data_IF_524356951342
#
_entry.id   IF_524356951342
#
_cell.length_a   1.000
_cell.length_b   1.000
_cell.length_c   1.000
_cell.angle_alpha   90.00
_cell.angle_beta   90.00
_cell.angle_gamma   90.00
#
_symmetry.space_group_name_H-M   'P 1'
#
loop_
_entity.id
_entity.type
_entity.pdbx_description
1 polymer ?
#
# COMPACT_ATOMS: atom_id res chain seq x y z
N UNK A 1 17.73 -7.83 17.23
CA UNK A 1 17.18 -7.89 16.25
C UNK A 1 17.24 -6.57 15.82
N UNK A 2 18.18 -6.87 14.74
CA UNK A 2 18.29 -5.19 13.45
C UNK A 2 16.35 -5.33 12.52
N UNK A 3 15.60 -4.61 13.07
CA UNK A 3 14.57 -4.52 12.16
C UNK A 3 14.91 -3.94 11.10
N UNK A 4 14.39 -4.54 10.02
CA UNK A 4 14.87 -4.37 8.49
C UNK A 4 14.61 -2.65 8.32
N UNK A 5 15.12 -1.79 8.15
CA UNK A 5 15.06 -0.30 7.60
C UNK A 5 14.48 -0.41 5.89
N UNK A 6 13.29 -0.56 5.87
CA UNK A 6 11.99 -0.09 4.85
C UNK A 6 12.08 1.06 4.78
N UNK A 7 12.27 1.48 3.18
CA UNK A 7 12.30 2.51 3.20
C UNK A 7 12.09 2.85 1.27
N UNK A 8 12.10 4.24 0.89
CA UNK A 8 11.79 4.38 -0.49
C UNK A 8 13.15 4.31 -1.37
N UNK A 9 13.09 3.05 -2.32
CA UNK A 9 13.87 3.32 -3.15
C UNK A 9 13.84 3.60 -4.58
N UNK A 10 14.49 3.94 -5.27
CA UNK A 10 14.52 4.01 -7.10
C UNK A 10 13.48 2.61 -7.47
N UNK A 11 13.66 2.13 -7.33
CA UNK A 11 13.10 0.38 -7.80
C UNK A 11 11.74 0.38 -7.50
N UNK A 12 10.87 1.07 -6.72
CA UNK A 12 9.80 1.76 -6.21
C UNK A 12 9.13 2.48 -7.27
N UNK A 13 9.99 3.50 -8.35
CA UNK A 13 9.56 4.66 -9.03
C UNK A 13 8.90 4.17 -10.23
N UNK A 14 7.61 4.13 -10.70
CA UNK A 14 7.35 3.80 -11.69
C UNK A 14 6.86 5.23 -13.05
N UNK A 15 8.11 6.03 -12.71
CA UNK A 15 7.85 6.91 -13.21
C UNK A 15 6.72 7.87 -13.67
N UNK A 16 5.64 7.80 -12.69
CA UNK A 16 4.15 8.02 -12.77
C UNK A 16 4.41 8.98 -11.73
N UNK A 17 4.03 10.46 -11.68
CA UNK A 17 4.53 10.97 -10.17
C UNK A 17 3.64 11.13 -9.47
N UNK A 18 2.30 11.04 -10.20
CA UNK A 18 1.23 11.24 -8.37
C UNK A 18 1.07 9.79 -8.11
N UNK A 19 1.20 8.43 -8.80
CA UNK A 19 1.35 7.32 -8.14
C UNK A 19 2.93 7.19 -7.65
N UNK A 20 4.04 7.87 -7.71
CA UNK A 20 5.31 7.48 -6.71
C UNK A 20 5.05 8.22 -5.32
N UNK A 21 4.18 9.36 -5.52
CA UNK A 21 4.27 10.69 -4.28
C UNK A 21 3.21 9.51 -3.03
N UNK A 22 2.40 9.14 -4.09
CA UNK A 22 1.43 7.70 -2.86
C UNK A 22 2.13 7.02 -2.28
N UNK A 23 2.66 6.19 -3.49
CA UNK A 23 3.68 5.00 -2.65
C UNK A 23 4.51 5.55 -1.76
N UNK A 24 5.26 6.81 -1.81
CA UNK A 24 6.09 6.93 -0.67
C UNK A 24 5.77 7.55 0.28
N UNK A 25 4.43 7.62 0.57
CA UNK A 25 3.40 7.94 1.89
C UNK A 25 3.25 6.71 2.30
N UNK A 26 2.81 5.50 1.42
CA UNK A 26 2.72 4.40 1.65
C UNK A 26 4.07 3.96 2.26
N UNK A 27 5.02 4.11 1.72
CA UNK A 27 6.21 3.45 2.28
C UNK A 27 6.75 4.24 3.91
N UNK A 28 6.41 5.25 3.79
CA UNK A 28 6.68 6.01 4.85
C UNK A 28 6.27 5.42 6.20
N UNK A 29 4.62 5.27 6.08
CA UNK A 29 4.14 4.90 6.98
C UNK A 29 4.19 3.07 7.15
N UNK A 30 4.63 2.60 6.81
CA UNK A 30 5.18 1.45 6.94
C UNK A 30 6.40 1.34 8.04
N UNK A 31 7.49 2.29 7.26
CA UNK A 31 8.62 1.97 8.02
C UNK A 31 8.21 2.86 9.31
N UNK A 32 7.14 3.71 9.55
CA UNK A 32 6.66 4.07 11.24
C UNK A 32 5.88 2.73 12.12
N UNK A 33 5.35 2.41 11.41
CA UNK A 33 4.38 1.05 11.53
C UNK A 33 5.74 0.06 12.31
N UNK A 34 6.51 -0.44 11.66
CA UNK A 34 7.57 -0.95 11.89
C UNK A 34 8.72 -0.42 12.94
N UNK A 35 8.59 0.55 13.30
CA UNK A 35 9.36 1.33 14.25
C UNK A 35 8.45 1.19 15.70
N UNK A 36 7.24 0.72 15.90
CA UNK A 36 6.30 0.47 17.08
C UNK A 36 6.65 -0.64 18.20
N UNK A 37 7.12 -0.27 18.92
CA UNK A 37 7.39 -1.05 20.29
C UNK A 37 5.99 -1.65 20.97
N UNK A 38 4.96 0.03 21.14
CA UNK A 38 4.19 -0.73 22.41
C UNK A 38 2.76 0.14 21.56
N UNK A 39 1.63 -0.86 22.24
CA UNK A 39 0.69 -1.83 21.22
C UNK A 39 -0.52 -0.06 21.25
N UNK A 40 -0.59 0.93 21.61
CA UNK A 40 -0.92 2.11 21.35
C UNK A 40 -0.26 2.84 20.27
N UNK A 41 0.99 3.42 20.18
CA UNK A 41 1.50 3.80 18.95
C UNK A 41 1.54 2.43 17.57
N UNK A 42 1.76 1.43 18.34
CA UNK A 42 1.63 0.41 16.92
C UNK A 42 -0.27 0.84 16.04
N UNK A 43 -1.24 0.61 16.95
CA UNK A 43 -2.80 0.73 16.53
C UNK A 43 -2.52 2.09 15.75
N UNK A 44 -2.40 3.23 16.44
CA UNK A 44 -2.27 4.63 15.72
C UNK A 44 -1.70 4.79 14.08
N UNK A 45 -0.53 3.74 13.88
CA UNK A 45 0.17 4.24 13.18
C UNK A 45 -0.46 2.81 12.28
N UNK A 46 -0.84 1.74 12.41
CA UNK A 46 -2.20 1.15 11.60
C UNK A 46 -2.89 1.58 10.83
N UNK A 47 -3.56 2.52 11.69
CA UNK A 47 -4.98 3.32 11.67
C UNK A 47 -4.48 4.12 10.64
N UNK A 48 -4.01 4.88 10.89
CA UNK A 48 -3.19 6.07 9.64
C UNK A 48 -2.66 4.96 8.37
N UNK A 49 -2.02 3.76 8.31
CA UNK A 49 -1.63 3.04 7.22
C UNK A 49 -2.81 2.47 6.27
N UNK A 50 -4.22 1.98 7.45
CA UNK A 50 -5.04 1.79 6.99
C UNK A 50 -5.48 2.94 6.04
N UNK A 51 -6.19 4.19 6.27
CA UNK A 51 -6.45 5.69 6.20
C UNK A 51 -5.78 5.63 5.04
N UNK A 52 -4.55 5.72 4.72
CA UNK A 52 -4.10 5.82 3.27
C UNK A 52 -3.91 5.15 2.34
N UNK A 53 -4.00 3.73 2.88
CA UNK A 53 -4.31 2.79 1.98
C UNK A 53 -5.61 2.55 1.22
N UNK A 54 -6.45 2.84 2.03
CA UNK A 54 -8.01 2.97 1.24
C UNK A 54 -8.12 4.34 0.10
N UNK A 55 -7.32 5.75 0.66
CA UNK A 55 -7.73 6.69 -0.27
C UNK A 55 -6.60 6.13 -1.72
N UNK A 56 -5.34 5.70 -1.45
CA UNK A 56 -4.45 5.57 -2.62
C UNK A 56 -5.47 4.37 -3.31
N UNK A 57 -6.01 3.23 -2.75
CA UNK A 57 -6.74 1.96 -3.65
C UNK A 57 -7.82 2.47 -4.35
N UNK A 58 -8.40 3.37 -3.72
CA UNK A 58 -9.95 4.53 -4.26
C UNK A 58 -9.05 4.83 -5.00
N UNK A 59 -8.02 5.88 -5.50
CA UNK A 59 -7.50 6.79 -6.27
C UNK A 59 -7.20 5.65 -7.74
N UNK A 60 -6.64 4.83 -7.66
CA UNK A 60 -6.08 4.20 -8.25
C UNK A 60 -7.60 3.46 -8.86
N UNK A 61 -8.17 3.08 -8.11
CA UNK A 61 -9.24 1.83 -8.96
C UNK A 61 -10.03 2.73 -9.47
N UNK A 62 -10.29 4.64 -9.28
CA UNK A 62 -10.94 5.23 -10.20
C UNK A 62 -10.05 5.59 -11.66
N UNK A 63 -8.62 5.61 -11.46
CA UNK A 63 -7.75 5.66 -12.81
C UNK A 63 -8.45 4.35 -13.56
N UNK A 64 -8.17 2.86 -12.79
CA UNK A 64 -8.05 1.86 -14.01
C UNK A 64 -9.89 2.33 -14.42
N UNK A 65 -10.66 2.59 -13.62
CA UNK A 65 -12.25 2.49 -14.46
C UNK A 65 -12.94 3.53 -15.48
N UNK A 66 -11.73 4.66 -14.95
CA UNK A 66 -11.54 5.71 -16.27
C UNK A 66 -11.47 5.44 -17.41
N UNK A 67 -9.88 5.22 -17.10
CA UNK A 67 -8.95 4.37 -18.40
C UNK A 67 -9.58 3.04 -18.76
N UNK A 68 -10.57 2.81 -18.15
CA UNK A 68 -10.92 1.57 -19.19
C UNK A 68 -9.23 0.43 -19.00
N UNK A 69 -9.12 0.19 -17.94
CA UNK A 69 -7.48 -0.47 -17.94
C UNK A 69 -7.72 -1.98 -17.81
N UNK A 70 -7.90 -2.80 -18.92
CA UNK A 70 -8.29 -4.17 -18.83
C UNK A 70 -8.03 -5.14 -17.54
N UNK A 71 -7.17 -5.30 -16.93
CA UNK A 71 -7.29 -6.49 -15.75
C UNK A 71 -7.54 -5.52 -14.71
N UNK A 72 -8.12 -4.58 -14.59
CA UNK A 72 -8.88 -3.73 -13.30
C UNK A 72 -9.68 -4.48 -12.01
N UNK A 73 -10.52 -5.88 -12.58
CA UNK A 73 -11.03 -6.44 -11.67
C UNK A 73 -10.15 -7.40 -10.71
N UNK A 74 -9.32 -7.80 -11.11
CA UNK A 74 -7.64 -8.56 -11.05
C UNK A 74 -6.88 -7.60 -9.57
N UNK A 75 -6.67 -6.20 -10.42
CA UNK A 75 -5.82 -5.73 -9.23
C UNK A 75 -7.09 -4.78 -8.19
N UNK A 76 -8.25 -4.47 -8.05
CA UNK A 76 -8.68 -4.00 -7.61
C UNK A 76 -8.93 -5.23 -6.32
N UNK A 77 -9.31 -6.40 -6.88
CA UNK A 77 -9.39 -7.58 -5.79
C UNK A 77 -8.03 -8.46 -5.08
N UNK A 78 -6.87 -7.46 -5.58
CA UNK A 78 -5.77 -7.78 -4.51
C UNK A 78 -5.57 -6.70 -3.89
N UNK A 79 -6.59 -5.09 -4.10
CA UNK A 79 -6.26 -4.28 -2.95
C UNK A 79 -7.26 -4.21 -2.00
N UNK A 80 -8.67 -5.18 -2.14
CA UNK A 80 -9.80 -5.71 -1.51
C UNK A 80 -9.03 -6.53 -0.19
N UNK A 81 -8.27 -7.34 -0.70
CA UNK A 81 -8.36 -8.48 -0.18
C UNK A 81 -6.58 -7.80 0.82
N UNK A 82 -5.89 -7.25 0.62
CA UNK A 82 -4.82 -6.21 1.62
C UNK A 82 -5.38 -5.89 2.74
N UNK A 83 -6.08 -5.22 2.02
CA UNK A 83 -7.31 -3.67 3.38
C UNK A 83 -8.18 -5.17 4.47
N UNK A 84 -8.59 -6.01 3.71
CA UNK A 84 -9.38 -6.77 4.93
C UNK A 84 -8.18 -7.69 5.58
N UNK A 85 -6.69 -7.85 5.65
CA UNK A 85 -6.03 -8.38 6.07
C UNK A 85 -5.46 -7.79 7.44
N UNK A 86 -5.56 -5.95 6.85
CA UNK A 86 -4.74 -4.92 7.71
C UNK A 86 -5.77 -4.93 8.71
N UNK A 87 -6.69 -4.60 8.58
CA UNK A 87 -8.15 -4.30 9.54
C UNK A 87 -8.22 -5.71 10.31
N UNK A 88 -8.36 -6.62 9.62
CA UNK A 88 -8.38 -7.91 10.65
C UNK A 88 -7.20 -8.33 11.40
N UNK A 89 -5.99 -7.70 11.01
CA UNK A 89 -4.75 -7.70 12.13
C UNK A 89 -5.19 -6.50 12.77
N UNK A 90 -5.58 -5.56 12.73
CA UNK A 90 -5.47 -4.23 13.61
C UNK A 90 -6.58 -4.82 14.71
N UNK A 91 -7.70 -5.50 14.58
CA UNK A 91 -8.66 -5.47 15.25
C UNK A 91 -7.92 -6.93 16.65
N UNK A 92 -7.40 -7.73 15.88
CA UNK A 92 -6.86 -8.59 16.77
C UNK A 92 -5.74 -8.69 17.68
N UNK A 93 -4.84 -7.50 16.71
CA UNK A 93 -3.41 -6.76 17.80
C UNK A 93 -4.04 -6.19 19.03
N UNK A 94 -4.85 -5.32 18.80
CA UNK A 94 -5.52 -4.87 20.24
C UNK A 94 -6.67 -5.73 20.89
N UNK A 95 -6.96 -7.00 20.53
CA UNK A 95 -7.10 -7.93 21.65
C UNK A 95 -5.81 -8.58 22.08
N UNK A 96 -4.74 -8.10 21.83
CA UNK A 96 -3.28 -8.77 22.86
C UNK A 96 -2.64 -9.05 21.57
N UNK A 97 -3.17 -10.31 20.37
CA UNK A 97 -2.53 -10.63 19.55
C UNK A 97 -1.17 -10.06 18.82
N UNK A 98 -0.36 -9.68 19.25
CA UNK A 98 1.05 -9.05 19.06
C UNK A 98 1.96 -9.44 17.57
N UNK A 99 1.74 -10.95 17.79
CA UNK A 99 2.77 -11.93 16.69
C UNK A 99 2.30 -11.70 15.26
N UNK A 100 0.61 -11.22 15.44
CA UNK A 100 0.23 -11.11 13.97
C UNK A 100 0.32 -9.35 13.42
N UNK A 101 0.49 -8.61 14.25
CA UNK A 101 0.53 -7.18 14.41
C UNK A 101 2.34 -7.14 13.47
N UNK A 102 3.27 -7.76 14.37
CA UNK A 102 4.71 -7.90 13.84
C UNK A 102 4.68 -8.39 12.43
N UNK A 103 3.89 -9.31 12.59
CA UNK A 103 3.72 -10.20 11.03
C UNK A 103 3.60 -9.58 9.86
N UNK A 104 2.54 -8.63 10.62
CA UNK A 104 1.76 -7.64 9.39
C UNK A 104 2.73 -6.61 8.97
N UNK A 105 3.98 -6.24 9.70
CA UNK A 105 5.02 -5.41 9.35
C UNK A 105 6.42 -5.75 8.81
N UNK A 106 6.19 -7.14 8.56
CA UNK A 106 7.34 -8.03 8.23
C UNK A 106 6.81 -7.82 6.93
N UNK A 107 5.56 -8.39 6.64
CA UNK A 107 5.30 -9.39 4.94
C UNK A 107 4.54 -7.85 4.28
N UNK A 108 4.14 -7.33 4.66
CA UNK A 108 3.46 -5.73 3.55
C UNK A 108 4.17 -4.86 3.09
N UNK A 109 5.64 -4.79 3.64
CA UNK A 109 6.55 -4.13 2.71
C UNK A 109 6.56 -5.45 1.50
N UNK A 110 6.85 -6.65 1.92
CA UNK A 110 7.14 -7.44 0.84
C UNK A 110 5.85 -7.37 -0.58
N UNK A 111 4.45 -7.29 0.25
CA UNK A 111 3.65 -7.69 -0.55
C UNK A 111 3.60 -6.28 -1.42
N UNK A 112 4.13 -5.17 -0.87
CA UNK A 112 3.53 -3.53 -1.82
C UNK A 112 4.99 -3.74 -2.79
N UNK A 113 6.22 -4.43 -2.28
CA UNK A 113 6.93 -4.28 -3.52
C UNK A 113 6.92 -5.21 -5.05
N UNK A 114 6.24 -6.64 -4.49
CA UNK A 114 5.52 -7.03 -5.70
C UNK A 114 4.68 -6.42 -5.96
N UNK A 115 3.79 -5.87 -5.81
CA UNK A 115 2.38 -5.38 -6.12
C UNK A 115 2.76 -4.13 -7.13
N UNK A 116 3.93 -3.09 -6.51
CA UNK A 116 4.24 -2.41 -7.14
C UNK A 116 4.99 -3.12 -8.91
N UNK A 117 5.78 -3.33 -8.39
CA UNK A 117 6.55 -4.53 -9.65
C UNK A 117 5.79 -5.00 -10.65
N UNK A 118 4.51 -5.13 -10.48
CA UNK A 118 3.72 -5.99 -11.45
C UNK A 118 2.59 -5.32 -11.86
N UNK A 119 1.18 -5.29 -10.90
CA UNK A 119 0.19 -4.51 -11.01
C UNK A 119 0.51 -2.92 -11.27
N UNK A 120 0.87 -2.16 -10.26
CA UNK A 120 1.05 -0.90 -10.49
C UNK A 120 1.66 -0.59 -11.73
N UNK A 121 3.13 -1.08 -11.63
CA UNK A 121 3.51 -1.23 -12.90
C UNK A 121 2.53 -0.84 -14.26
N UNK A 122 2.44 -2.28 -14.68
CA UNK A 122 1.12 -2.54 -15.77
C UNK A 122 0.02 -1.05 -15.98
N UNK A 123 -0.63 -0.75 -14.58
CA UNK A 123 -1.32 0.52 -14.79
C UNK A 123 -0.93 1.63 -15.31
N UNK A 124 0.19 1.98 -14.43
CA UNK A 124 1.37 3.05 -14.73
C UNK A 124 1.51 3.39 -16.17
N UNK A 125 2.16 2.11 -16.83
CA UNK A 125 2.56 1.93 -18.18
C UNK A 125 1.18 2.26 -18.74
N UNK A 126 0.31 1.81 -18.43
CA UNK A 126 -0.77 1.87 -19.57
C UNK A 126 -1.58 3.31 -19.45
N UNK A 127 -1.48 3.97 -18.64
CA UNK A 127 -1.71 5.74 -18.37
C UNK A 127 -1.02 6.19 -19.10
N UNK A 128 0.41 5.83 -19.33
CA UNK A 128 1.58 6.86 -19.61
C UNK A 128 1.41 6.47 -21.56
N UNK A 129 1.14 5.36 -21.94
CA UNK A 129 1.32 4.60 -23.34
C UNK A 129 0.09 4.99 -23.58
N UNK A 130 -0.91 5.49 -23.47
CA UNK A 130 -2.33 5.96 -23.71
C UNK A 130 -2.53 7.07 -23.54
N UNK A 131 -1.21 8.28 -22.91
CA UNK A 131 -1.56 9.42 -22.42
C UNK A 131 -2.81 9.89 -21.64
N UNK A 132 -3.26 9.44 -20.99
CA UNK A 132 -4.40 9.47 -19.93
C UNK A 132 -4.03 10.67 -18.77
N UNK A 133 -4.68 11.45 -18.92
CA UNK A 133 -4.67 12.53 -17.76
C UNK A 133 -5.54 12.06 -16.66
N UNK A 134 -4.56 11.53 -15.56
CA UNK A 134 -5.07 11.56 -14.19
C UNK A 134 -4.77 12.84 -12.82
N UNK A 135 -5.90 12.71 -11.90
CA UNK A 135 -5.50 13.62 -10.78
C UNK A 135 -5.94 12.36 -9.65
N UNK A 136 -4.85 13.78 -8.52
CA UNK A 136 -5.08 13.24 -7.17
C UNK A 136 -6.31 12.79 -6.60
N UNK A 137 -6.69 12.36 -5.71
CA UNK A 137 -8.02 12.56 -4.77
C UNK A 137 -8.09 13.65 -4.69
#
# INVERSE_FOLDING_TARGET
>A
MTTPTWGWSERLSLKHQLMDATHQEFVTLCAALAQSEEQSPFIDRLDALIEHSIEHFEQENRWMRDAGFPPAACHQGEHDAVLQVMQEVRRRFAEGERDLGERLAEELPLWFEHHVDTMDNMLAQYLISNEIAVEAA
#
